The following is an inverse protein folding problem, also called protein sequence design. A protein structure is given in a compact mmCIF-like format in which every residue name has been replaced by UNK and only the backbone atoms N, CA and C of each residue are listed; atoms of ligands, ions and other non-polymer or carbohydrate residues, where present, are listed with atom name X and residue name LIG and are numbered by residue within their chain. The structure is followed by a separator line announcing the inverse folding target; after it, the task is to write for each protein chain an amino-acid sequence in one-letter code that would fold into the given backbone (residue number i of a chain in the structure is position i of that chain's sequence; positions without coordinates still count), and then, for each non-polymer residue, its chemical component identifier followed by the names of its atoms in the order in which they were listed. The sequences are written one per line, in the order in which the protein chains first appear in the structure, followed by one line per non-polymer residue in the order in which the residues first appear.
data_IF_188781281762
#
_entry.id   IF_188781281762
#
_cell.length_a   1.000
_cell.length_b   1.000
_cell.length_c   1.000
_cell.angle_alpha   90.00
_cell.angle_beta   90.00
_cell.angle_gamma   90.00
#
_symmetry.space_group_name_H-M   'P 1'
#
loop_
_entity.id
_entity.type
_entity.pdbx_description
1 polymer ?
#
# COMPACT_ATOMS: atom_id res chain seq x y z
N UNK A 1 -0.80 -14.50 22.85
CA UNK A 1 -0.24 -15.30 21.19
C UNK A 1 0.51 -14.53 20.12
N UNK A 2 1.17 -14.70 19.08
CA UNK A 2 2.24 -14.51 18.63
C UNK A 2 1.77 -14.13 17.22
N UNK A 3 1.52 -12.67 16.81
CA UNK A 3 1.09 -12.28 15.18
C UNK A 3 2.38 -11.99 14.35
N UNK A 4 2.02 -12.73 13.32
CA UNK A 4 2.81 -12.26 12.28
C UNK A 4 2.33 -11.40 11.27
N UNK A 5 3.07 -10.45 11.39
CA UNK A 5 2.42 -9.12 10.38
C UNK A 5 3.40 -8.73 9.40
N UNK A 6 3.18 -9.09 7.74
CA UNK A 6 4.01 -8.80 6.89
C UNK A 6 4.42 -7.30 6.38
N UNK A 7 5.25 -6.42 6.67
CA UNK A 7 5.58 -5.00 6.15
C UNK A 7 6.30 -5.01 5.46
N UNK A 8 6.30 -3.72 4.68
CA UNK A 8 7.41 -3.27 3.67
C UNK A 8 7.83 -2.36 3.95
N UNK A 9 9.57 -2.00 3.33
CA UNK A 9 10.32 -1.18 3.55
C UNK A 9 10.87 -0.93 2.36
N UNK A 10 10.82 0.70 2.33
CA UNK A 10 11.16 0.77 0.88
C UNK A 10 12.27 2.33 1.55
N UNK A 11 13.29 2.88 0.74
CA UNK A 11 13.75 3.85 0.87
C UNK A 11 13.01 5.06 0.15
N UNK A 12 13.26 6.44 0.58
CA UNK A 12 12.84 7.44 -0.32
C UNK A 12 14.37 8.34 -0.97
N UNK A 13 14.08 8.36 -2.12
CA UNK A 13 14.77 9.98 -2.51
C UNK A 13 15.56 10.63 -1.46
N UNK A 14 14.75 11.04 -0.83
CA UNK A 14 15.72 12.02 0.03
C UNK A 14 16.85 11.01 0.86
N UNK A 15 17.20 9.64 1.42
CA UNK A 15 17.54 8.79 2.34
C UNK A 15 16.85 8.44 3.35
N UNK A 16 15.48 8.89 3.33
CA UNK A 16 14.85 8.73 4.74
C UNK A 16 14.21 7.11 4.68
N UNK A 17 13.83 6.09 5.20
CA UNK A 17 13.23 5.04 5.48
C UNK A 17 11.55 4.96 5.78
N UNK A 18 10.57 4.36 4.84
CA UNK A 18 9.53 4.59 5.40
C UNK A 18 9.23 2.75 4.87
N UNK A 19 8.49 2.28 6.77
CA UNK A 19 8.17 1.01 6.68
C UNK A 19 6.58 1.20 7.22
N UNK A 20 6.15 -0.13 6.75
CA UNK A 20 4.47 0.34 6.31
C UNK A 20 3.85 -1.53 6.61
N UNK A 21 2.79 -1.51 6.99
CA UNK A 21 1.75 -2.73 7.17
C UNK A 21 1.56 -3.00 6.05
N UNK A 22 1.76 -3.85 5.36
CA UNK A 22 0.87 -4.94 3.65
C UNK A 22 -0.43 -5.04 4.66
N UNK A 23 -0.52 -6.02 5.85
CA UNK A 23 -2.24 -6.55 6.39
C UNK A 23 -1.61 -6.07 7.34
N UNK A 24 -2.92 -6.37 8.26
CA UNK A 24 -3.60 -6.11 9.50
C UNK A 24 -4.34 -4.33 9.61
N UNK A 25 -3.74 -3.87 10.70
CA UNK A 25 -3.96 -2.32 11.07
C UNK A 25 -3.30 -1.81 10.46
N UNK A 26 -3.79 -0.51 9.23
CA UNK A 26 -2.97 0.59 8.63
C UNK A 26 -2.00 1.04 9.69
N UNK A 27 -0.62 1.25 9.38
CA UNK A 27 0.45 1.53 9.70
C UNK A 27 1.72 2.49 9.16
N UNK A 28 2.23 3.17 8.70
CA UNK A 28 3.54 3.43 8.62
C UNK A 28 4.48 4.57 9.34
N UNK A 29 5.18 4.45 9.30
CA UNK A 29 6.17 4.90 10.08
C UNK A 29 7.61 4.99 9.13
N UNK A 30 8.04 6.50 9.70
CA UNK A 30 9.28 7.35 8.51
C UNK A 30 10.25 7.87 9.92
N UNK A 31 11.80 7.02 8.95
CA UNK A 31 13.12 6.97 9.90
C UNK A 31 14.01 7.62 8.95
N UNK A 32 15.57 8.25 9.40
CA UNK A 32 16.68 8.08 9.12
C UNK A 32 17.29 6.87 8.90
N UNK A 33 16.80 5.79 9.72
CA UNK A 33 17.73 4.43 8.98
C UNK A 33 16.38 3.59 9.07
N UNK A 34 16.48 2.48 8.31
CA UNK A 34 15.64 1.06 8.16
C UNK A 34 15.53 0.35 9.30
N UNK A 35 16.47 0.01 10.30
CA UNK A 35 16.05 -0.62 11.34
C UNK A 35 15.11 0.69 12.42
N UNK A 36 15.15 1.57 12.54
CA UNK A 36 14.25 2.56 13.35
C UNK A 36 13.13 2.67 12.90
N UNK A 37 12.52 2.91 11.66
CA UNK A 37 11.14 3.06 11.05
C UNK A 37 10.74 1.48 11.36
N UNK A 38 11.73 0.21 11.04
CA UNK A 38 11.09 -1.10 11.67
C UNK A 38 10.71 -1.10 13.03
N UNK A 39 11.73 -0.74 13.82
CA UNK A 39 11.74 -0.57 15.69
C UNK A 39 9.75 0.08 16.28
N UNK A 40 10.10 1.43 15.50
CA UNK A 40 9.11 2.27 15.72
C UNK A 40 7.58 1.33 15.23
N UNK A 41 7.54 0.96 13.99
CA UNK A 41 6.36 0.41 13.13
C UNK A 41 5.85 -0.73 14.31
N UNK A 42 7.15 -1.71 14.93
CA UNK A 42 6.91 -2.82 15.89
C UNK A 42 6.69 -2.57 17.12
N UNK A 43 7.11 -0.90 17.73
CA UNK A 43 6.34 -0.46 18.98
C UNK A 43 5.02 -0.17 18.51
N UNK A 44 4.52 0.34 17.86
CA UNK A 44 3.13 0.89 17.16
C UNK A 44 2.07 -0.50 17.00
N UNK A 45 2.20 -1.24 16.72
CA UNK A 45 2.13 -2.54 15.96
C UNK A 45 1.74 -3.28 17.93
N UNK A 46 3.13 -3.70 18.77
CA UNK A 46 2.78 -3.96 20.13
C UNK A 46 1.50 -3.07 20.65
N UNK A 47 1.63 -1.85 20.79
CA UNK A 47 1.19 -0.93 21.52
C UNK A 47 -0.68 -1.36 21.19
N UNK A 48 -0.68 -1.32 19.46
CA UNK A 48 -2.51 -1.41 19.11
C UNK A 48 -3.22 -2.77 19.05
N UNK A 49 -1.88 -3.76 19.29
CA UNK A 49 -2.41 -5.32 19.09
C UNK A 49 -3.10 -5.32 20.85
N UNK A 50 -2.33 -4.40 22.05
CA UNK A 50 -3.03 -4.74 23.67
C UNK A 50 -4.02 -4.12 23.46
N UNK A 51 -4.16 -3.07 23.02
CA UNK A 51 -5.81 -1.95 22.78
C UNK A 51 -6.84 -2.96 22.22
N UNK A 52 -6.82 -3.62 21.21
CA UNK A 52 -7.87 -4.24 20.38
C UNK A 52 -7.03 -5.54 20.05
N UNK A 53 -8.56 -6.35 20.44
CA UNK A 53 -8.66 -7.65 19.49
C UNK A 53 -8.33 -7.41 18.10
N UNK A 54 -7.76 -7.25 17.24
CA UNK A 54 -7.74 -7.08 15.82
C UNK A 54 -7.97 -7.98 14.88
N UNK A 55 -8.42 -7.99 13.87
CA UNK A 55 -8.33 -9.34 12.92
C UNK A 55 -6.83 -10.01 12.55
N UNK A 56 -6.56 -11.50 12.70
CA UNK A 56 -5.62 -11.67 12.38
C UNK A 56 -5.07 -11.76 11.16
N UNK A 57 -3.93 -10.99 10.72
CA UNK A 57 -3.01 -11.07 9.33
C UNK A 57 -2.85 -11.83 8.67
N UNK A 58 -3.78 -12.19 7.79
CA UNK A 58 -3.59 -13.77 6.63
C UNK A 58 -2.74 -14.08 5.67
N UNK A 59 -2.10 -12.50 5.19
CA UNK A 59 -1.54 -12.54 3.63
C UNK A 59 -0.18 -13.84 3.91
N UNK A 60 -0.64 -14.10 2.34
CA UNK A 60 0.45 -15.23 2.29
C UNK A 60 0.98 -14.99 0.48
N UNK A 61 2.07 -15.42 0.60
CA UNK A 61 3.08 -15.38 -0.80
C UNK A 61 2.93 -14.05 -1.31
N UNK A 62 3.64 -13.06 -0.82
CA UNK A 62 3.85 -11.45 -0.77
C UNK A 62 4.85 -11.56 -1.94
N UNK A 63 4.46 -10.78 -3.24
CA UNK A 63 5.29 -10.65 -4.40
C UNK A 63 5.02 -9.22 -4.66
N UNK A 64 6.18 -8.78 -4.92
CA UNK A 64 6.16 -7.00 -5.35
C UNK A 64 6.18 -6.99 -6.87
N UNK A 65 5.05 -6.26 -7.83
CA UNK A 65 4.98 -5.98 -9.17
C UNK A 65 4.59 -4.84 -9.53
N UNK A 66 5.54 -4.32 -10.22
CA UNK A 66 4.99 -2.68 -11.11
C UNK A 66 3.58 -3.37 -12.07
N UNK A 67 2.95 -2.27 -12.42
CA UNK A 67 2.09 -1.70 -12.38
C UNK A 67 2.58 -0.48 -13.64
N UNK A 68 1.94 -1.10 -15.21
CA UNK A 68 2.09 0.69 -16.43
C UNK A 68 0.55 1.18 -16.00
N UNK A 69 0.12 1.88 -15.86
CA UNK A 69 -1.25 2.82 -15.40
C UNK A 69 -0.87 4.07 -15.85
N UNK A 70 -2.14 4.37 -17.07
CA UNK A 70 -1.73 5.48 -17.96
C UNK A 70 -3.01 6.40 -16.90
N UNK A 71 -1.84 7.53 -16.21
CA UNK A 71 -3.30 8.59 -15.52
C UNK A 71 -3.33 10.05 -16.20
N UNK A 72 -4.52 11.03 -16.39
CA UNK A 72 -4.79 12.00 -16.57
C UNK A 72 -4.60 12.92 -15.74
N UNK A 73 -3.11 13.36 -15.63
CA UNK A 73 -3.28 14.55 -14.71
C UNK A 73 -4.20 15.76 -14.50
N UNK A 74 -4.49 16.46 -13.35
CA UNK A 74 -5.38 17.35 -12.92
C UNK A 74 -4.37 18.69 -12.87
N UNK A 75 -4.61 20.19 -13.13
CA UNK A 75 -4.43 21.27 -12.46
C UNK A 75 -5.28 21.48 -11.17
N UNK A 76 -5.42 22.18 -9.88
CA UNK A 76 -5.89 22.68 -9.02
C UNK A 76 -5.77 24.39 -9.07
N UNK A 77 -6.57 25.36 -9.57
CA UNK A 77 -6.51 26.45 -9.12
C UNK A 77 -6.62 26.76 -7.77
N UNK A 78 -6.45 27.75 -7.30
CA UNK A 78 -6.12 28.53 -6.26
C UNK A 78 -7.98 28.83 -5.73
N UNK A 79 -8.63 28.60 -6.51
CA UNK A 79 -10.59 28.87 -6.30
C UNK A 79 -11.31 27.03 -6.27
N UNK A 80 -10.03 26.34 -6.48
CA UNK A 80 -10.68 24.91 -6.45
C UNK A 80 -11.21 24.20 -7.54
N UNK A 81 -11.13 25.22 -8.91
CA UNK A 81 -11.23 24.44 -9.92
C UNK A 81 -10.31 23.54 -10.64
N UNK A 82 -11.24 22.53 -10.89
CA UNK A 82 -10.26 21.23 -11.85
C UNK A 82 -9.99 21.63 -12.98
N UNK A 83 -8.73 21.76 -13.43
CA UNK A 83 -9.16 21.60 -14.92
C UNK A 83 -8.03 19.71 -15.80
N UNK A 84 -8.23 19.43 -16.37
CA UNK A 84 -8.08 17.96 -16.97
C UNK A 84 -6.28 18.48 -17.91
N UNK A 85 -5.77 18.18 -18.03
CA UNK A 85 -4.76 17.65 -19.00
C UNK A 85 -4.96 17.13 -20.10
N UNK A 86 -4.89 17.29 -21.07
CA UNK A 86 -5.68 16.96 -22.64
C UNK A 86 -4.49 15.36 -23.06
N UNK A 87 -4.01 15.47 -22.10
CA UNK A 87 -2.84 14.48 -22.48
C UNK A 87 -2.58 13.35 -21.29
N UNK A 88 -2.49 11.72 -21.46
CA UNK A 88 -2.27 10.99 -20.94
C UNK A 88 -0.70 10.61 -20.57
N UNK A 89 -0.40 10.21 -19.01
CA UNK A 89 1.12 10.20 -18.95
C UNK A 89 0.35 8.37 -18.32
N UNK A 90 2.15 7.71 -18.81
CA UNK A 90 2.14 6.32 -18.35
C UNK A 90 3.18 6.79 -16.68
N UNK A 91 2.42 6.17 -15.95
CA UNK A 91 2.86 6.26 -14.77
C UNK A 91 3.36 4.92 -14.31
N UNK A 92 4.47 3.94 -13.31
CA UNK A 92 4.75 2.77 -13.32
C UNK A 92 4.40 3.39 -11.46
N UNK A 93 3.34 2.38 -11.26
CA UNK A 93 2.95 2.10 -9.61
C UNK A 93 3.63 0.84 -9.18
N UNK A 94 4.37 0.57 -7.88
CA UNK A 94 4.74 -0.41 -7.35
C UNK A 94 3.63 -0.75 -6.31
N UNK A 95 2.90 -2.49 -6.29
CA UNK A 95 1.69 -3.03 -5.81
C UNK A 95 2.50 -4.39 -5.05
N UNK A 96 2.28 -4.84 -4.21
CA UNK A 96 2.55 -6.21 -3.26
C UNK A 96 1.46 -7.21 -3.71
N UNK A 97 1.32 -7.74 -4.13
CA UNK A 97 0.17 -8.88 -4.81
C UNK A 97 0.22 -9.94 -3.69
N UNK A 98 -0.69 -10.79 -2.93
CA UNK A 98 -1.02 -12.20 -1.77
C UNK A 98 -1.90 -12.93 -2.09
N UNK A 99 -2.38 -13.63 -1.40
CA UNK A 99 -3.33 -14.19 -1.27
C UNK A 99 -3.77 -14.15 0.47
N UNK A 100 -5.17 -14.33 0.56
CA UNK A 100 -5.71 -14.48 1.89
C UNK A 100 -5.55 -15.78 2.27
N UNK A 101 -6.22 -16.57 3.01
CA UNK A 101 -6.45 -17.83 3.82
C UNK A 101 -7.88 -18.58 2.79
N UNK A 102 -8.70 -17.80 2.71
CA UNK A 102 -10.00 -18.09 1.85
C UNK A 102 -9.35 -18.03 0.03
N UNK A 103 -8.44 -17.97 -0.49
CA UNK A 103 -7.87 -18.18 -1.60
C UNK A 103 -7.85 -16.41 -2.55
N UNK A 104 -8.89 -15.89 -2.21
CA UNK A 104 -8.64 -14.25 -2.32
C UNK A 104 -7.50 -14.05 -2.21
N UNK A 105 -7.36 -13.23 -3.45
CA UNK A 105 -6.17 -12.38 -3.82
C UNK A 105 -6.41 -10.87 -3.31
N UNK A 106 -4.83 -10.79 -2.49
CA UNK A 106 -5.01 -8.84 -1.77
C UNK A 106 -3.66 -8.08 -2.78
N UNK A 107 -4.44 -6.90 -3.04
CA UNK A 107 -3.42 -6.00 -3.55
C UNK A 107 -3.29 -4.76 -3.18
N UNK A 108 -1.77 -4.51 -2.72
CA UNK A 108 -1.51 -3.35 -1.92
C UNK A 108 -0.38 -2.40 -2.27
N UNK A 109 -0.81 -1.17 -2.88
CA UNK A 109 -0.09 -0.14 -2.75
C UNK A 109 0.67 0.66 -1.53
N UNK A 110 1.52 0.24 -1.50
CA UNK A 110 2.50 0.97 -0.13
C UNK A 110 2.20 2.56 0.00
N UNK A 111 2.85 2.93 -1.23
CA UNK A 111 3.17 4.55 -1.64
C UNK A 111 2.01 4.93 -1.74
N UNK A 112 0.69 5.03 -1.92
CA UNK A 112 -0.66 5.24 -2.35
C UNK A 112 -1.60 5.28 -1.03
N UNK A 113 -0.98 4.23 -0.32
CA UNK A 113 -2.36 3.94 1.30
C UNK A 113 -3.12 3.42 0.57
N UNK A 114 -3.21 2.80 -0.88
CA UNK A 114 -4.33 1.90 -1.40
C UNK A 114 -4.54 0.52 -1.40
N UNK A 115 -5.21 -0.19 -0.76
CA UNK A 115 -5.46 -1.60 -0.73
C UNK A 115 -6.61 -2.05 -1.34
N UNK A 116 -6.93 -3.33 -2.11
CA UNK A 116 -7.93 -4.32 -2.13
C UNK A 116 -8.17 -6.03 -2.09
N UNK A 117 -9.06 -6.63 -1.97
CA UNK A 117 -9.29 -8.00 -2.46
C UNK A 117 -10.11 -7.81 -3.43
N UNK A 118 -9.19 -9.16 -4.05
CA UNK A 118 -10.57 -9.57 -5.49
C UNK A 118 -9.73 -10.76 -5.89
N UNK A 119 -10.99 -11.58 -6.63
CA UNK A 119 -10.91 -12.36 -7.15
C UNK A 119 -10.16 -13.49 -8.10
N UNK A 120 -10.19 -14.56 -8.26
CA UNK A 120 -9.14 -15.15 -9.54
C UNK A 120 -9.86 -14.70 -11.15
N UNK A 121 -11.19 -14.15 -10.94
CA UNK A 121 -11.86 -13.64 -12.23
C UNK A 121 -11.86 -12.47 -12.38
N UNK A 122 -11.48 -11.66 -11.27
CA UNK A 122 -11.60 -10.38 -11.45
C UNK A 122 -10.83 -9.62 -12.73
N UNK A 123 -10.99 -8.26 -13.22
CA UNK A 123 -10.47 -7.93 -14.24
C UNK A 123 -9.15 -6.89 -13.69
N UNK A 124 -8.07 -7.71 -13.30
CA UNK A 124 -7.32 -7.32 -12.11
C UNK A 124 -6.61 -5.98 -12.53
N UNK A 125 -6.45 -5.35 -14.15
CA UNK A 125 -5.60 -4.67 -14.41
C UNK A 125 -6.83 -3.32 -14.78
N UNK A 126 -8.06 -3.75 -14.78
CA UNK A 126 -9.02 -2.62 -14.31
C UNK A 126 -9.30 -1.98 -12.73
N UNK A 127 -8.93 -3.21 -11.83
CA UNK A 127 -9.21 -2.60 -10.36
C UNK A 127 -8.04 -2.07 -10.04
N UNK A 128 -6.96 -2.32 -10.74
CA UNK A 128 -5.14 -1.49 -10.20
C UNK A 128 -5.68 -0.20 -10.92
N UNK A 129 -5.94 0.03 -12.08
CA UNK A 129 -6.27 1.45 -12.79
C UNK A 129 -7.06 2.10 -11.86
N UNK A 130 -8.46 1.40 -11.72
CA UNK A 130 -9.54 2.43 -10.91
C UNK A 130 -8.59 2.35 -9.18
N UNK A 131 -8.04 1.92 -8.40
CA UNK A 131 -7.20 2.02 -7.62
C UNK A 131 -6.36 3.28 -7.51
N UNK A 132 -5.59 3.38 -8.48
CA UNK A 132 -4.83 4.33 -8.33
C UNK A 132 -5.35 5.67 -8.98
N UNK A 133 -6.41 5.72 -9.65
CA UNK A 133 -6.38 7.14 -9.77
C UNK A 133 -7.57 7.76 -8.77
N UNK A 134 -7.95 7.35 -7.71
CA UNK A 134 -8.98 7.50 -6.10
C UNK A 134 -8.01 8.24 -5.68
#
# INVERSE_FOLDING_TARGET
MTHRIPVILWQSPGGTFTASTLDGPRAAVVDVTAAAALAQLKAYLVWIFRQHEGETPDLRDPELREHEVRVRPEYRTSTDSVFPVGETVQVRVTAVHGKRRDGSGVCVFPTLGQRFTYQATDPLNELVNDAVLQ
#
